data_IF_941375873718
#
_entry.id   IF_941375873718
#
_cell.length_a   1.000
_cell.length_b   1.000
_cell.length_c   1.000
_cell.angle_alpha   90.00
_cell.angle_beta   90.00
_cell.angle_gamma   90.00
#
_symmetry.space_group_name_H-M   'P 1'
#
loop_
_entity.id
_entity.type
_entity.pdbx_description
1 polymer ?
#
# COMPACT_ATOMS: atom_id res chain seq x y z
N UNK A 1 -23.82 -57.21 11.58
CA UNK A 1 -24.68 -57.52 10.88
C UNK A 1 -25.35 -56.35 9.90
N UNK A 2 -25.88 -56.50 8.91
CA UNK A 2 -26.61 -55.80 7.95
C UNK A 2 -27.50 -54.74 9.06
N UNK A 3 -28.13 -53.64 8.71
CA UNK A 3 -29.13 -53.18 9.80
C UNK A 3 -30.41 -53.32 9.07
N UNK A 4 -31.58 -54.53 10.26
CA UNK A 4 -32.69 -54.42 9.49
C UNK A 4 -33.48 -53.47 9.22
N UNK A 5 -33.80 -52.99 8.04
CA UNK A 5 -34.49 -52.37 7.50
C UNK A 5 -35.74 -52.84 7.65
N UNK A 6 -36.50 -52.80 8.73
CA UNK A 6 -38.23 -52.73 8.93
C UNK A 6 -39.05 -53.05 7.82
N UNK A 7 -39.47 -54.11 7.72
CA UNK A 7 -40.26 -54.72 6.53
C UNK A 7 -41.67 -53.83 6.23
N UNK A 8 -42.15 -52.94 7.07
CA UNK A 8 -42.70 -51.85 6.81
C UNK A 8 -43.03 -50.49 5.93
N UNK A 9 -41.15 -50.70 5.80
CA UNK A 9 -41.20 -49.08 4.70
C UNK A 9 -40.91 -49.64 3.33
N UNK A 10 -41.88 -49.76 2.33
CA UNK A 10 -42.49 -49.60 1.33
C UNK A 10 -43.15 -50.77 0.42
N UNK A 11 -42.82 -50.84 -0.84
CA UNK A 11 -43.39 -52.56 -1.23
C UNK A 11 -42.30 -53.38 -1.63
N UNK A 12 -42.93 -54.74 -1.39
CA UNK A 12 -42.53 -55.95 -0.73
C UNK A 12 -41.01 -56.49 -1.73
N UNK A 13 -39.67 -55.69 -1.89
CA UNK A 13 -38.67 -55.80 -1.74
C UNK A 13 -38.25 -56.88 -2.16
N UNK A 14 -38.05 -57.99 -2.74
CA UNK A 14 -37.40 -59.18 -3.04
C UNK A 14 -35.45 -59.36 -2.44
N UNK A 15 -35.69 -59.92 -1.98
CA UNK A 15 -34.28 -60.40 -1.47
C UNK A 15 -32.98 -60.08 -2.15
N UNK A 16 -32.87 -60.48 -3.55
CA UNK A 16 -32.33 -60.08 -4.40
C UNK A 16 -32.19 -58.60 -4.35
N UNK A 17 -33.44 -57.66 -4.76
CA UNK A 17 -33.10 -56.20 -4.40
C UNK A 17 -32.91 -55.78 -3.39
N UNK A 18 -33.27 -56.29 -2.07
CA UNK A 18 -32.47 -55.41 -0.83
C UNK A 18 -30.89 -55.76 -0.43
N UNK A 19 -30.72 -56.84 -1.17
CA UNK A 19 -29.36 -56.76 -1.45
C UNK A 19 -28.67 -55.99 -2.10
N UNK A 20 -28.97 -55.88 -3.75
CA UNK A 20 -28.84 -55.10 -4.37
C UNK A 20 -28.50 -53.40 -3.67
N UNK A 21 -29.69 -52.94 -3.13
CA UNK A 21 -30.14 -51.47 -2.32
C UNK A 21 -29.07 -51.44 -1.38
N UNK A 22 -28.71 -52.48 -0.55
CA UNK A 22 -27.53 -52.51 0.58
C UNK A 22 -26.32 -52.45 -0.07
N UNK A 23 -26.32 -53.26 -1.23
CA UNK A 23 -24.93 -52.70 -1.81
C UNK A 23 -24.16 -50.99 -2.08
N UNK A 24 -25.92 -50.71 -2.88
CA UNK A 24 -25.67 -49.00 -3.49
C UNK A 24 -25.29 -48.20 -2.53
N UNK A 25 -26.00 -48.56 -1.14
CA UNK A 25 -25.89 -48.02 -0.11
C UNK A 25 -24.61 -47.56 0.74
N UNK A 26 -23.95 -48.85 0.46
CA UNK A 26 -22.37 -49.39 1.07
C UNK A 26 -21.54 -48.37 0.14
N UNK A 27 -21.76 -48.87 -0.92
CA UNK A 27 -20.45 -47.85 -1.78
C UNK A 27 -20.69 -46.91 -2.21
N UNK A 28 -21.94 -45.94 -1.84
CA UNK A 28 -22.12 -44.31 -1.81
C UNK A 28 -21.23 -43.71 -1.20
N UNK A 29 -20.73 -42.79 -2.00
CA UNK A 29 -19.83 -41.90 -1.16
C UNK A 29 -20.28 -40.63 -0.58
N UNK A 30 -21.67 -40.47 -0.77
CA UNK A 30 -22.72 -40.01 0.33
C UNK A 30 -22.51 -40.15 1.43
N UNK A 31 -22.86 -40.15 2.29
CA UNK A 31 -23.76 -39.93 3.88
C UNK A 31 -25.01 -39.82 3.27
N UNK A 32 -25.62 -40.86 3.89
CA UNK A 32 -26.46 -41.76 3.78
C UNK A 32 -27.43 -42.02 4.67
N UNK A 33 -28.48 -40.92 5.75
CA UNK A 33 -28.73 -41.29 7.06
C UNK A 33 -30.46 -41.22 7.01
N UNK A 34 -31.26 -41.98 7.17
CA UNK A 34 -32.56 -42.67 7.97
C UNK A 34 -33.08 -42.37 9.07
N UNK A 35 -34.13 -41.35 9.23
CA UNK A 35 -34.75 -41.33 10.13
C UNK A 35 -36.32 -41.33 10.32
N UNK A 36 -36.72 -41.74 11.67
CA UNK A 36 -38.37 -41.76 12.02
C UNK A 36 -38.74 -40.32 11.91
N UNK A 37 -40.23 -40.32 11.84
CA UNK A 37 -40.87 -39.14 11.95
C UNK A 37 -40.54 -38.31 12.99
N UNK A 38 -40.05 -39.38 14.11
CA UNK A 38 -39.60 -38.00 15.54
C UNK A 38 -38.22 -37.51 15.76
N UNK A 39 -37.36 -37.52 14.17
CA UNK A 39 -36.35 -37.29 13.64
C UNK A 39 -34.87 -37.96 14.57
N UNK A 40 -35.68 -39.76 15.29
CA UNK A 40 -34.32 -40.61 15.49
C UNK A 40 -33.91 -41.42 14.56
N UNK A 41 -32.30 -41.58 14.39
CA UNK A 41 -31.98 -42.27 13.72
C UNK A 41 -32.01 -43.76 14.13
N UNK A 42 -32.43 -44.49 12.87
CA UNK A 42 -32.75 -45.62 12.23
C UNK A 42 -31.58 -46.31 11.32
N UNK A 43 -31.30 -45.20 10.42
CA UNK A 43 -29.88 -46.02 9.55
C UNK A 43 -28.79 -44.75 9.75
N UNK A 44 -27.84 -45.65 9.33
CA UNK A 44 -26.30 -44.78 9.41
C UNK A 44 -25.83 -45.58 8.43
N UNK A 45 -25.17 -45.27 7.02
CA UNK A 45 -24.81 -45.77 6.41
C UNK A 45 -23.00 -45.40 6.40
N UNK A 46 -21.94 -46.66 6.02
CA UNK A 46 -20.47 -46.04 6.35
C UNK A 46 -19.71 -45.03 5.75
N UNK A 47 -20.08 -44.04 4.83
CA UNK A 47 -19.88 -42.74 4.58
C UNK A 47 -20.17 -41.78 5.67
N UNK A 48 -21.70 -41.77 5.99
CA UNK A 48 -22.12 -41.15 6.91
C UNK A 48 -21.33 -41.28 8.31
N UNK A 49 -20.89 -42.47 8.55
CA UNK A 49 -19.98 -42.80 9.74
C UNK A 49 -18.46 -42.08 9.21
N UNK A 50 -17.80 -41.96 8.15
CA UNK A 50 -16.54 -41.59 7.82
C UNK A 50 -16.81 -40.08 7.98
N UNK A 51 -17.72 -39.24 7.76
CA UNK A 51 -17.94 -37.79 7.36
C UNK A 51 -18.21 -37.15 8.93
N UNK A 52 -18.53 -38.10 10.09
CA UNK A 52 -19.31 -37.66 11.18
C UNK A 52 -18.59 -38.23 12.15
N UNK A 53 -17.93 -39.51 11.74
CA UNK A 53 -16.97 -40.22 13.29
C UNK A 53 -18.06 -41.10 14.07
N UNK A 54 -19.20 -40.86 13.86
CA UNK A 54 -19.86 -41.44 14.85
C UNK A 54 -20.62 -43.03 13.97
N UNK A 55 -20.23 -44.01 15.28
CA UNK A 55 -21.22 -45.33 14.68
C UNK A 55 -22.69 -45.63 14.94
N UNK A 56 -23.42 -46.02 14.20
CA UNK A 56 -24.97 -46.22 14.11
C UNK A 56 -25.18 -46.95 15.59
N UNK A 57 -24.68 -47.78 16.16
CA UNK A 57 -24.64 -48.68 17.53
C UNK A 57 -24.50 -47.59 18.26
N UNK A 58 -24.15 -46.20 18.19
CA UNK A 58 -23.67 -45.22 19.11
C UNK A 58 -25.13 -44.05 19.25
N UNK A 59 -25.41 -43.42 18.04
CA UNK A 59 -26.83 -42.71 17.77
C UNK A 59 -27.62 -43.39 17.48
N UNK A 60 -28.51 -44.69 17.78
CA UNK A 60 -29.32 -45.68 16.75
C UNK A 60 -30.75 -45.14 17.78
N UNK A 61 -31.71 -44.73 17.25
CA UNK A 61 -32.57 -44.14 18.24
C UNK A 61 -32.74 -42.57 18.94
N UNK A 62 -31.34 -42.11 18.83
CA UNK A 62 -31.38 -40.73 19.34
C UNK A 62 -31.61 -39.86 18.31
N UNK A 63 -31.80 -38.73 18.46
CA UNK A 63 -32.58 -37.14 17.92
C UNK A 63 -31.36 -36.96 16.89
N UNK A 64 -31.37 -37.01 15.59
CA UNK A 64 -30.77 -36.21 15.22
C UNK A 64 -30.23 -34.52 15.54
N UNK A 65 -31.41 -34.47 15.96
CA UNK A 65 -31.07 -32.51 16.52
C UNK A 65 -30.37 -32.20 17.62
N UNK A 66 -30.08 -33.84 18.49
CA UNK A 66 -28.86 -33.99 19.70
C UNK A 66 -27.44 -33.78 18.70
N UNK A 67 -27.23 -33.91 17.64
CA UNK A 67 -25.90 -34.50 17.31
C UNK A 67 -25.64 -32.61 16.68
N UNK A 68 -26.75 -32.24 15.58
CA UNK A 68 -26.24 -31.10 14.56
C UNK A 68 -27.21 -29.72 15.33
N UNK A 69 -28.10 -29.55 16.26
CA UNK A 69 -28.86 -28.59 16.76
C UNK A 69 -29.81 -28.72 16.36
N UNK A 70 -30.97 -28.03 16.91
CA UNK A 70 -32.51 -27.93 16.23
C UNK A 70 -32.84 -27.22 15.16
N UNK A 71 -31.98 -26.75 14.51
CA UNK A 71 -32.46 -26.28 12.74
C UNK A 71 -32.54 -27.21 11.95
N UNK A 72 -31.97 -28.41 11.98
CA UNK A 72 -32.74 -29.84 11.09
C UNK A 72 -34.29 -30.26 11.88
N UNK A 73 -34.57 -29.70 12.53
CA UNK A 73 -35.77 -29.86 13.43
C UNK A 73 -37.28 -29.31 12.38
N UNK A 74 -36.61 -27.88 12.73
CA UNK A 74 -37.56 -26.54 12.03
C UNK A 74 -37.99 -27.38 9.90
N UNK A 75 -36.52 -27.92 9.62
CA UNK A 75 -36.56 -27.94 8.18
C UNK A 75 -37.29 -29.41 7.80
N UNK A 76 -37.61 -30.40 8.99
CA UNK A 76 -38.47 -31.79 8.27
C UNK A 76 -39.69 -31.70 8.52
N UNK A 77 -40.17 -30.31 9.64
CA UNK A 77 -41.39 -29.67 10.00
C UNK A 77 -41.83 -28.85 8.06
N UNK A 78 -41.19 -27.95 7.89
CA UNK A 78 -41.77 -27.57 6.49
C UNK A 78 -41.64 -28.79 5.47
N UNK A 79 -40.75 -29.94 5.68
CA UNK A 79 -40.99 -31.17 4.45
C UNK A 79 -42.50 -32.09 4.74
N UNK A 80 -42.55 -32.05 5.62
CA UNK A 80 -44.35 -33.05 6.32
C UNK A 80 -44.87 -31.78 6.10
N UNK A 81 -45.33 -30.45 6.10
CA UNK A 81 -46.10 -29.86 5.80
C UNK A 81 -46.62 -29.53 4.74
N UNK A 82 -45.73 -29.80 3.79
CA UNK A 82 -46.14 -29.85 2.07
C UNK A 82 -45.63 -28.45 1.40
N UNK A 83 -44.74 -27.84 2.46
CA UNK A 83 -44.84 -26.44 1.99
C UNK A 83 -44.42 -26.09 0.58
N UNK A 84 -43.39 -26.99 0.74
CA UNK A 84 -42.17 -26.28 -0.47
C UNK A 84 -41.33 -27.16 -1.61
N UNK A 85 -42.07 -28.94 -0.89
CA UNK A 85 -41.21 -29.67 -1.37
C UNK A 85 -41.51 -30.98 -2.31
N UNK A 86 -42.70 -30.93 -2.95
CA UNK A 86 -43.29 -31.60 -3.73
C UNK A 86 -42.27 -32.27 -4.91
N UNK A 87 -41.41 -31.75 -5.04
CA UNK A 87 -40.86 -31.84 -6.38
C UNK A 87 -39.98 -31.95 -6.64
N UNK A 88 -39.02 -30.67 -5.58
CA UNK A 88 -37.27 -30.87 -5.94
C UNK A 88 -36.43 -30.75 -4.57
N UNK A 89 -35.19 -32.10 -4.62
CA UNK A 89 -34.40 -31.98 -3.04
C UNK A 89 -34.09 -30.59 -3.02
N UNK A 90 -34.10 -30.12 -1.57
CA UNK A 90 -33.24 -28.71 -1.41
C UNK A 90 -32.32 -29.04 -0.82
N UNK A 91 -31.26 -28.53 -1.69
CA UNK A 91 -29.77 -28.57 -1.02
C UNK A 91 -29.30 -27.60 -0.38
N UNK A 92 -29.15 -27.61 1.12
CA UNK A 92 -28.18 -26.54 1.84
C UNK A 92 -27.38 -26.74 2.30
N UNK A 93 -26.13 -25.91 1.84
CA UNK A 93 -24.66 -25.84 2.56
C UNK A 93 -24.69 -25.47 4.40
N UNK A 94 -24.60 -26.65 5.23
CA UNK A 94 -24.43 -26.44 6.21
C UNK A 94 -22.77 -26.79 7.27
N UNK A 95 -22.76 -26.00 8.11
CA UNK A 95 -21.35 -26.44 9.62
C UNK A 95 -21.43 -27.24 10.16
N UNK A 96 -21.40 -28.75 9.79
CA UNK A 96 -21.63 -29.56 11.21
C UNK A 96 -20.40 -29.89 12.09
N UNK A 97 -20.51 -30.59 13.19
CA UNK A 97 -18.92 -30.95 13.95
C UNK A 97 -18.57 -32.69 13.24
N UNK A 98 -18.07 -33.15 13.21
CA UNK A 98 -17.39 -34.27 13.83
C UNK A 98 -17.41 -34.69 15.48
N UNK A 99 -17.16 -35.93 15.05
CA UNK A 99 -17.55 -36.65 16.51
C UNK A 99 -16.12 -35.46 17.34
N UNK A 100 -14.88 -35.87 16.90
CA UNK A 100 -13.60 -35.04 17.58
C UNK A 100 -13.50 -34.01 17.19
N UNK A 101 -14.43 -33.08 17.35
CA UNK A 101 -14.97 -31.47 17.17
C UNK A 101 -14.77 -30.92 16.01
N UNK A 102 -14.13 -31.12 15.06
CA UNK A 102 -13.63 -30.82 14.01
C UNK A 102 -14.92 -30.37 13.06
N UNK A 103 -14.77 -28.93 12.59
CA UNK A 103 -15.74 -28.84 11.54
C UNK A 103 -15.87 -29.43 10.55
N UNK A 104 -17.16 -29.50 9.83
CA UNK A 104 -17.35 -30.18 8.68
C UNK A 104 -18.18 -29.65 7.81
N UNK A 105 -17.93 -29.27 6.77
CA UNK A 105 -19.01 -28.85 5.58
C UNK A 105 -20.02 -29.94 4.90
N UNK A 106 -20.72 -29.46 5.05
CA UNK A 106 -21.66 -30.42 4.45
C UNK A 106 -22.72 -29.67 3.48
N UNK A 107 -22.81 -30.63 2.47
CA UNK A 107 -23.99 -30.38 1.18
C UNK A 107 -25.32 -31.37 1.94
N UNK A 108 -26.51 -30.92 2.59
CA UNK A 108 -27.32 -31.59 3.10
C UNK A 108 -28.67 -31.64 1.68
N UNK A 109 -29.21 -32.85 1.59
CA UNK A 109 -30.44 -33.06 0.43
C UNK A 109 -31.07 -33.93 1.77
N UNK A 110 -32.28 -33.61 1.78
CA UNK A 110 -33.66 -33.79 2.64
C UNK A 110 -35.04 -34.38 1.97
N UNK A 111 -35.30 -35.95 1.93
CA UNK A 111 -36.42 -36.31 1.15
C UNK A 111 -37.58 -37.19 2.15
N UNK A 112 -38.75 -36.51 2.11
CA UNK A 112 -39.88 -37.59 2.63
C UNK A 112 -39.81 -39.28 2.69
N UNK A 113 -39.95 -39.78 3.11
CA UNK A 113 -40.12 -41.45 3.01
C UNK A 113 -41.68 -41.66 3.41
N UNK A 114 -42.51 -42.22 2.25
CA UNK A 114 -43.86 -42.48 2.59
C UNK A 114 -44.09 -44.38 2.04
N UNK A 115 -44.78 -44.76 2.47
CA UNK A 115 -44.95 -46.18 2.54
C UNK A 115 -46.28 -46.31 1.02
N UNK A 116 -46.15 -47.65 1.08
CA UNK A 116 -47.14 -48.15 -0.25
C UNK A 116 -48.52 -47.47 -0.34
N UNK A 117 -48.58 -46.98 0.96
CA UNK A 117 -50.26 -45.57 1.10
C UNK A 117 -50.29 -44.71 0.95
N UNK A 118 -49.13 -44.25 0.10
CA UNK A 118 -48.33 -42.59 0.58
C UNK A 118 -48.22 -41.61 1.77
N UNK A 119 -48.29 -42.69 3.32
CA UNK A 119 -48.58 -42.36 4.03
C UNK A 119 -46.46 -41.96 4.79
N UNK A 120 -46.27 -40.62 5.46
CA UNK A 120 -45.10 -40.49 5.52
C UNK A 120 -44.53 -41.34 7.03
N UNK A 121 -43.70 -41.65 6.51
CA UNK A 121 -43.14 -42.87 7.65
C UNK A 121 -41.49 -42.58 8.01
N UNK A 122 -41.15 -41.33 7.81
CA UNK A 122 -39.60 -40.94 8.43
C UNK A 122 -38.95 -39.85 7.26
N UNK A 123 -37.66 -40.11 7.35
CA UNK A 123 -36.83 -39.13 6.68
C UNK A 123 -35.65 -39.86 6.18
N UNK A 124 -35.30 -39.24 4.59
CA UNK A 124 -34.43 -39.67 3.98
C UNK A 124 -33.09 -38.76 3.47
N UNK A 125 -32.04 -38.43 4.51
CA UNK A 125 -30.63 -37.36 4.02
C UNK A 125 -29.70 -38.08 3.09
N UNK A 126 -28.98 -37.18 2.65
CA UNK A 126 -28.18 -37.71 1.53
C UNK A 126 -27.16 -36.42 2.37
N UNK A 127 -25.86 -36.67 2.55
CA UNK A 127 -24.57 -35.31 3.23
C UNK A 127 -23.52 -36.10 2.30
N UNK A 128 -23.43 -34.98 1.21
CA UNK A 128 -22.04 -34.41 0.99
C UNK A 128 -21.13 -33.92 2.02
N UNK A 129 -19.78 -34.62 1.70
CA UNK A 129 -18.91 -33.63 2.62
C UNK A 129 -18.03 -33.28 1.31
N UNK A 130 -18.25 -31.42 1.71
CA UNK A 130 -17.41 -30.82 0.75
C UNK A 130 -16.62 -29.70 2.01
N UNK A 131 -15.73 -30.57 2.62
CA UNK A 131 -15.14 -29.77 3.30
C UNK A 131 -13.77 -29.54 2.68
N UNK A 132 -13.40 -30.11 1.91
CA UNK A 132 -12.03 -30.09 1.17
C UNK A 132 -12.00 -28.99 0.12
N UNK A 133 -13.10 -29.33 -0.55
CA UNK A 133 -13.68 -28.18 -1.64
C UNK A 133 -14.04 -25.98 -1.11
N UNK A 134 -14.88 -26.52 -0.07
CA UNK A 134 -14.58 -25.21 0.73
C UNK A 134 -13.48 -24.85 1.34
N UNK A 135 -12.56 -25.58 1.93
CA UNK A 135 -11.30 -25.08 2.01
C UNK A 135 -10.32 -24.45 1.01
N UNK A 136 -10.19 -25.15 0.01
CA UNK A 136 -9.20 -25.49 -1.26
C UNK A 136 -10.17 -23.77 -1.85
N UNK A 137 -11.43 -23.51 -2.00
CA UNK A 137 -12.00 -22.41 -2.15
C UNK A 137 -11.51 -21.17 -1.35
N UNK A 138 -11.07 -21.44 0.31
CA UNK A 138 -11.39 -20.13 0.96
C UNK A 138 -9.65 -19.81 0.51
N UNK A 139 -8.68 -20.91 0.68
CA UNK A 139 -7.18 -20.43 0.18
C UNK A 139 -7.27 -20.18 -1.41
N UNK A 140 -7.29 -20.44 -2.23
CA UNK A 140 -7.82 -19.96 -3.19
C UNK A 140 -8.34 -18.76 -3.12
N UNK A 141 -9.11 -18.11 -2.73
CA UNK A 141 -9.73 -16.61 -2.49
C UNK A 141 -8.63 -15.70 -1.59
N UNK A 142 -8.45 -16.50 -0.88
CA UNK A 142 -7.22 -16.06 0.39
C UNK A 142 -5.84 -15.22 -0.57
N UNK A 143 -5.49 -16.65 -1.35
CA UNK A 143 -4.45 -16.16 -2.10
C UNK A 143 -4.22 -15.40 -3.12
N UNK A 144 -5.50 -14.98 -3.84
CA UNK A 144 -5.52 -14.22 -5.20
C UNK A 144 -6.27 -13.24 -4.49
N UNK A 145 -6.46 -12.77 -3.20
CA UNK A 145 -6.48 -11.16 -2.06
C UNK A 145 -5.03 -10.88 -2.22
N UNK A 146 -4.19 -11.19 -1.81
CA UNK A 146 -2.74 -11.18 -1.50
C UNK A 146 -2.54 -10.84 -2.42
N UNK A 147 -2.50 -11.60 -3.64
CA UNK A 147 -1.59 -11.45 -4.79
C UNK A 147 -2.18 -10.19 -5.48
N UNK A 148 -3.31 -10.28 -4.82
CA UNK A 148 -3.99 -8.48 -5.61
C UNK A 148 -3.39 -6.92 -5.05
N UNK A 149 -3.45 -7.22 -3.67
CA UNK A 149 -2.69 -6.30 -2.97
C UNK A 149 -1.43 -6.12 -3.15
N UNK A 150 -0.78 -7.89 -3.44
CA UNK A 150 0.75 -7.12 -3.47
C UNK A 150 1.49 -6.53 -4.95
N UNK A 151 0.42 -6.85 -5.72
CA UNK A 151 0.69 -6.23 -7.19
C UNK A 151 0.45 -4.86 -7.23
N UNK A 152 -0.82 -3.93 -6.50
CA UNK A 152 -1.09 -2.79 -6.15
C UNK A 152 0.58 -1.85 -5.59
N UNK A 153 0.69 -2.63 -4.30
CA UNK A 153 1.51 -2.54 -4.13
C UNK A 153 3.42 -2.24 -4.26
N UNK A 154 3.34 -3.35 -5.29
CA UNK A 154 4.65 -3.20 -6.31
C UNK A 154 3.94 -2.18 -7.39
N UNK A 155 3.20 -2.23 -8.19
CA UNK A 155 2.72 -0.68 -8.98
C UNK A 155 3.28 0.25 -8.01
N UNK A 156 2.86 0.41 -7.10
CA UNK A 156 2.69 2.16 -6.23
C UNK A 156 5.13 1.92 -6.06
N UNK A 157 5.26 0.65 -5.62
CA UNK A 157 7.03 1.13 -5.08
C UNK A 157 7.51 1.51 -6.44
N UNK A 158 6.66 1.15 -7.86
CA UNK A 158 7.77 1.29 -9.29
C UNK A 158 7.78 2.52 -9.45
N UNK A 159 6.43 3.33 -9.20
CA UNK A 159 6.16 4.93 -9.40
C UNK A 159 7.11 5.27 -8.81
N UNK A 160 7.39 4.84 -7.49
CA UNK A 160 7.83 6.03 -6.59
C UNK A 160 9.38 5.90 -6.52
N UNK A 161 10.16 4.63 -6.80
CA UNK A 161 11.28 4.70 -7.52
C UNK A 161 11.52 5.18 -8.81
N UNK A 162 10.96 5.22 -9.69
CA UNK A 162 10.50 6.09 -10.82
C UNK A 162 10.87 7.96 -10.66
N UNK A 163 9.90 8.15 -9.63
CA UNK A 163 9.90 9.95 -8.91
C UNK A 163 11.15 10.13 -8.68
N UNK A 164 11.56 9.13 -7.27
CA UNK A 164 12.71 9.72 -6.83
C UNK A 164 13.74 9.62 -7.74
N UNK A 165 14.48 8.76 -9.00
CA UNK A 165 15.12 8.65 -9.41
C UNK A 165 15.13 9.46 -10.78
N UNK A 166 14.03 10.30 -10.72
CA UNK A 166 14.08 11.64 -11.66
C UNK A 166 14.09 12.79 -10.67
N UNK A 167 13.93 12.71 -9.49
CA UNK A 167 14.44 13.88 -8.86
C UNK A 167 15.67 13.66 -8.57
N UNK A 168 16.68 12.65 -8.30
CA UNK A 168 17.81 12.64 -7.86
C UNK A 168 18.84 12.85 -9.43
N UNK A 169 18.38 13.05 -10.35
CA UNK A 169 18.96 13.01 -12.19
C UNK A 169 18.71 14.36 -12.12
N UNK A 170 17.86 15.36 -11.22
CA UNK A 170 17.65 16.52 -11.28
C UNK A 170 18.42 17.56 -10.53
N UNK A 171 18.40 16.58 -9.46
CA UNK A 171 19.51 17.53 -8.38
C UNK A 171 20.91 17.62 -8.66
N UNK A 172 21.14 15.96 -9.77
CA UNK A 172 22.34 16.25 -9.79
C UNK A 172 23.10 17.11 -11.17
N UNK A 173 21.55 17.20 -12.01
CA UNK A 173 22.24 18.22 -13.02
C UNK A 173 22.06 19.45 -12.36
N UNK A 174 21.23 20.27 -11.26
CA UNK A 174 21.43 21.25 -10.80
C UNK A 174 22.76 22.03 -9.87
N UNK A 175 22.96 20.85 -9.28
CA UNK A 175 24.53 20.87 -8.99
C UNK A 175 25.52 20.93 -9.60
N UNK A 176 25.44 20.41 -10.80
CA UNK A 176 26.59 20.69 -11.79
C UNK A 176 26.66 21.86 -12.46
N UNK A 177 25.54 22.33 -12.71
CA UNK A 177 25.22 23.55 -13.15
C UNK A 177 25.77 24.92 -12.37
N UNK A 178 25.41 24.79 -10.78
CA UNK A 178 25.79 25.77 -9.54
C UNK A 178 27.50 25.59 -9.32
N UNK A 179 27.72 24.21 -10.00
CA UNK A 179 29.19 24.39 -9.83
C UNK A 179 30.21 25.10 -10.81
N UNK A 180 29.47 25.05 -12.40
CA UNK A 180 30.38 25.44 -13.42
C UNK A 180 29.71 27.07 -13.26
N UNK A 181 28.88 27.55 -12.38
CA UNK A 181 29.04 29.13 -12.58
C UNK A 181 29.20 29.63 -11.25
N UNK A 182 30.04 28.74 -10.18
CA UNK A 182 30.92 29.37 -9.40
C UNK A 182 31.84 28.91 -9.88
N UNK A 183 32.79 27.69 -10.52
CA UNK A 183 33.97 28.09 -11.57
C UNK A 183 34.02 29.66 -12.69
N UNK A 184 33.24 30.14 -13.45
CA UNK A 184 33.00 31.00 -14.38
C UNK A 184 32.90 32.78 -13.06
N UNK A 185 32.41 32.76 -12.09
CA UNK A 185 32.54 33.62 -10.89
C UNK A 185 33.63 33.93 -10.55
N UNK A 186 34.41 32.45 -9.80
CA UNK A 186 35.95 32.87 -9.65
C UNK A 186 36.96 33.18 -10.54
N UNK A 187 36.49 32.35 -12.01
CA UNK A 187 37.37 33.03 -12.63
C UNK A 187 37.02 34.93 -13.54
N UNK A 188 35.89 35.08 -13.45
CA UNK A 188 35.31 36.28 -13.33
C UNK A 188 35.87 37.79 -12.40
N UNK A 189 35.65 37.10 -11.33
CA UNK A 189 36.93 37.58 -9.74
C UNK A 189 37.89 37.56 -9.95
N UNK A 190 38.81 36.64 -10.47
CA UNK A 190 39.91 36.73 -11.05
C UNK A 190 40.43 37.77 -11.63
N UNK A 191 39.51 38.27 -12.71
CA UNK A 191 39.92 39.41 -13.76
C UNK A 191 39.56 40.71 -13.61
N UNK A 192 38.63 41.12 -12.04
CA UNK A 192 38.85 42.56 -11.65
C UNK A 192 39.56 42.70 -10.26
N UNK A 193 40.56 42.49 -10.56
CA UNK A 193 41.84 43.36 -9.54
C UNK A 193 41.16 45.11 -9.05
N UNK A 194 40.69 45.54 -8.01
CA UNK A 194 40.16 46.74 -8.49
C UNK A 194 41.21 47.60 -8.27
N UNK A 195 42.92 46.90 -8.47
CA UNK A 195 43.93 47.71 -8.30
C UNK A 195 44.36 47.90 -9.94
N UNK A 196 43.84 47.09 -10.71
CA UNK A 196 43.82 47.44 -12.52
C UNK A 196 42.68 47.76 -12.61
N UNK A 197 41.41 47.89 -12.66
CA UNK A 197 40.67 48.77 -12.54
C UNK A 197 40.94 50.18 -12.62
N UNK A 198 41.63 50.82 -11.32
CA UNK A 198 41.98 52.10 -10.48
C UNK A 198 43.06 52.55 -11.48
N UNK A 199 43.83 52.13 -11.93
CA UNK A 199 45.09 51.81 -13.14
C UNK A 199 44.48 52.25 -14.29
N UNK A 200 43.54 51.37 -14.90
CA UNK A 200 43.02 51.72 -16.19
C UNK A 200 42.37 53.01 -16.49
N UNK A 201 41.26 53.30 -15.01
CA UNK A 201 40.37 54.38 -14.88
C UNK A 201 41.69 55.60 -14.80
N UNK A 202 42.70 55.84 -14.35
CA UNK A 202 43.55 56.65 -14.06
C UNK A 202 43.74 57.23 -15.67
N UNK A 203 44.26 55.93 -15.92
CA UNK A 203 45.33 56.12 -17.40
C UNK A 203 44.25 57.19 -18.73
N UNK A 204 43.14 56.66 -18.43
CA UNK A 204 42.10 56.70 -19.17
C UNK A 204 41.80 58.38 -19.03
N UNK A 205 41.42 58.78 -18.11
CA UNK A 205 40.77 60.18 -17.43
C UNK A 205 41.83 61.27 -17.30
N UNK A 206 43.50 60.47 -17.40
CA UNK A 206 44.67 61.83 -17.57
C UNK A 206 44.94 61.90 -18.58
N UNK A 207 44.33 60.83 -19.95
CA UNK A 207 44.97 60.96 -21.23
C UNK A 207 43.47 61.59 -22.01
N UNK A 208 42.19 61.58 -21.49
CA UNK A 208 41.25 61.92 -22.43
C UNK A 208 40.71 63.58 -21.88
N UNK A 209 41.18 63.69 -20.57
CA UNK A 209 40.55 65.07 -20.38
C UNK A 209 42.27 66.02 -20.08
N UNK A 210 43.36 65.12 -20.39
CA UNK A 210 44.70 66.32 -20.42
C UNK A 210 44.62 66.80 -18.66
N UNK A 211 44.48 66.24 -17.79
CA UNK A 211 44.57 66.35 -16.68
C UNK A 211 46.15 66.17 -16.04
N UNK A 212 46.81 67.65 -15.44
CA UNK A 212 48.43 67.61 -15.58
C UNK A 212 48.22 66.13 -13.80
N UNK A 213 47.77 65.64 -12.99
CA UNK A 213 47.19 64.68 -12.25
C UNK A 213 46.17 64.72 -12.15
N UNK A 214 45.80 62.93 -11.81
CA UNK A 214 44.74 62.50 -11.21
C UNK A 214 44.76 61.39 -10.30
N UNK A 215 44.34 61.68 -8.81
CA UNK A 215 44.44 60.74 -7.94
C UNK A 215 43.20 59.98 -7.32
N UNK A 216 42.90 58.71 -7.28
CA UNK A 216 41.61 58.37 -6.96
C UNK A 216 41.67 58.01 -5.08
N UNK A 217 40.77 58.53 -4.79
CA UNK A 217 40.53 58.52 -3.26
C UNK A 217 39.71 57.32 -3.15
N UNK A 218 39.75 56.28 -1.80
CA UNK A 218 38.68 55.45 -1.56
C UNK A 218 38.21 55.75 0.11
N UNK A 219 36.76 56.16 0.13
CA UNK A 219 36.54 56.28 1.33
C UNK A 219 36.62 54.34 2.28
N UNK A 220 37.54 54.81 3.48
CA UNK A 220 37.26 53.66 4.35
C UNK A 220 36.10 53.66 5.63
N UNK A 221 35.13 53.18 5.29
CA UNK A 221 33.93 53.50 6.59
C UNK A 221 34.36 53.23 7.91
N UNK A 222 35.27 52.36 7.89
CA UNK A 222 35.90 52.11 8.98
C UNK A 222 36.78 53.07 10.25
N UNK A 223 37.75 53.94 9.47
CA UNK A 223 38.39 54.65 9.62
C UNK A 223 38.29 56.14 9.90
N UNK A 224 36.78 56.41 9.12
CA UNK A 224 36.40 57.54 8.32
C UNK A 224 37.48 58.29 7.72
N UNK A 225 38.11 58.19 7.00
CA UNK A 225 39.18 58.49 5.85
C UNK A 225 39.35 57.90 4.52
N UNK A 226 39.45 58.87 3.71
CA UNK A 226 39.83 58.96 2.17
C UNK A 226 41.31 58.43 1.97
N UNK A 227 41.23 56.75 1.60
CA UNK A 227 42.70 56.71 1.59
C UNK A 227 43.00 56.20 -0.49
N UNK A 228 44.29 56.82 -0.30
CA UNK A 228 44.83 57.30 -1.63
C UNK A 228 45.51 55.95 -2.60
N UNK A 229 44.69 55.23 -3.21
CA UNK A 229 44.52 54.10 -3.55
C UNK A 229 45.20 53.61 -5.53
N UNK A 230 45.33 55.07 -5.90
CA UNK A 230 45.87 54.81 -7.27
C UNK A 230 46.13 56.41 -7.53
N UNK A 231 47.14 56.75 -8.45
CA UNK A 231 47.60 58.20 -8.32
C UNK A 231 48.75 58.41 -10.18
N UNK A 232 48.23 59.21 -10.46
CA UNK A 232 49.09 59.41 -11.83
C UNK A 232 50.47 59.73 -11.66
N UNK A 233 50.99 59.85 -12.53
CA UNK A 233 52.75 60.22 -12.70
C UNK A 233 53.60 59.81 -11.37
N UNK A 234 54.80 60.21 -11.19
CA UNK A 234 55.46 60.03 -9.89
C UNK A 234 54.85 60.34 -8.58
N UNK A 235 54.51 61.68 -8.75
CA UNK A 235 53.64 62.33 -7.19
C UNK A 235 52.61 61.42 -6.97
N UNK A 236 51.59 60.93 -7.60
CA UNK A 236 50.71 59.66 -7.16
C UNK A 236 51.40 58.24 -6.57
N UNK A 237 52.44 58.10 -7.12
CA UNK A 237 53.27 56.61 -6.64
C UNK A 237 53.80 56.65 -5.12
N UNK A 238 54.65 58.54 -5.24
CA UNK A 238 55.00 58.25 -3.92
C UNK A 238 53.98 58.93 -2.67
N UNK A 239 52.95 59.86 -3.10
CA UNK A 239 52.00 59.58 -2.16
C UNK A 239 51.48 58.28 -1.67
N UNK A 240 51.13 57.54 -2.86
CA UNK A 240 50.47 56.08 -2.45
C UNK A 240 51.51 55.47 -1.24
N UNK A 241 52.94 55.56 -1.88
CA UNK A 241 53.80 54.83 -1.00
C UNK A 241 54.01 55.36 0.16
N UNK A 242 53.41 56.14 0.46
CA UNK A 242 53.52 57.10 2.08
C UNK A 242 52.23 57.14 2.82
N UNK A 243 51.00 56.50 2.17
CA UNK A 243 50.18 55.92 2.64
C UNK A 243 49.02 57.33 2.88
N UNK A 244 49.35 58.31 2.48
CA UNK A 244 48.83 59.32 1.77
C UNK A 244 46.92 58.78 2.51
N UNK A 245 46.21 59.43 3.55
CA UNK A 245 44.72 59.33 3.71
C UNK A 245 44.44 60.66 3.95
N UNK A 246 43.30 61.60 3.70
CA UNK A 246 42.63 62.65 4.16
C UNK A 246 41.29 62.51 5.20
N UNK A 247 41.06 63.00 6.33
CA UNK A 247 39.96 62.63 7.00
C UNK A 247 38.91 63.15 5.96
N UNK A 248 37.79 62.40 6.48
CA UNK A 248 36.57 62.91 5.69
C UNK A 248 35.72 64.38 6.18
N UNK A 249 36.12 64.73 7.41
CA UNK A 249 35.57 65.61 7.84
C UNK A 249 36.89 66.88 7.66
N UNK A 250 38.20 67.25 6.89
CA UNK A 250 39.16 67.92 6.92
C UNK A 250 38.55 68.85 5.85
N UNK A 251 38.83 70.43 6.34
CA UNK A 251 38.66 71.91 6.54
C UNK A 251 39.68 72.28 6.00
N UNK A 252 40.34 73.50 5.07
CA UNK A 252 39.75 73.10 4.01
C UNK A 252 40.53 72.19 2.42
N UNK A 253 39.50 70.55 2.47
CA UNK A 253 40.60 70.18 1.80
C UNK A 253 39.05 70.04 1.06
N UNK A 254 39.65 70.08 -0.37
CA UNK A 254 38.23 69.90 -1.74
C UNK A 254 37.99 68.71 -1.54
N UNK A 255 38.68 67.62 -1.72
CA UNK A 255 39.07 66.28 -2.12
C UNK A 255 37.73 65.97 -0.93
N UNK A 256 38.14 66.15 0.60
CA UNK A 256 36.89 65.45 1.60
C UNK A 256 35.79 66.24 1.13
N UNK A 257 35.48 67.79 0.80
CA UNK A 257 34.57 68.19 0.49
C UNK A 257 33.52 67.71 -0.53
N UNK A 258 34.22 67.38 -1.86
CA UNK A 258 33.69 66.75 -2.88
C UNK A 258 33.12 65.32 -2.28
N UNK A 259 33.86 64.49 -1.33
CA UNK A 259 33.34 63.18 -0.81
C UNK A 259 32.07 63.11 -0.41
N UNK A 260 32.53 64.04 0.77
CA UNK A 260 31.59 64.23 1.82
C UNK A 260 29.65 64.82 1.09
N UNK A 261 29.96 65.69 -0.04
CA UNK A 261 28.62 66.48 -0.85
C UNK A 261 28.44 65.63 -2.03
N UNK A 262 29.21 64.53 -2.63
CA UNK A 262 29.20 64.02 -3.94
C UNK A 262 28.99 64.41 -4.84
N UNK A 263 28.89 65.78 -5.28
CA UNK A 263 29.56 66.48 -6.27
C UNK A 263 30.64 66.95 -7.00
N UNK A 264 30.90 67.35 -7.61
CA UNK A 264 31.77 67.78 -8.73
C UNK A 264 32.56 69.37 -7.94
N UNK A 265 33.53 69.66 -7.56
CA UNK A 265 34.15 70.86 -7.13
C UNK A 265 35.20 71.29 -8.24
N UNK A 266 34.53 72.64 -8.68
CA UNK A 266 35.90 72.78 -9.54
C UNK A 266 36.62 74.27 -8.96
N UNK A 267 37.77 74.31 -8.67
CA UNK A 267 38.72 75.43 -7.70
C UNK A 267 39.42 76.10 -8.68
N UNK A 268 39.01 77.44 -9.24
CA UNK A 268 39.97 77.95 -10.32
C UNK A 268 41.37 78.64 -10.13
N UNK A 269 41.19 78.41 -9.04
CA UNK A 269 42.72 79.63 -8.57
C UNK A 269 42.80 79.13 -6.92
N UNK A 270 43.84 78.22 -6.67
CA UNK A 270 44.58 77.50 -5.73
C UNK A 270 45.40 78.26 -4.99
N UNK A 271 45.36 79.63 -4.31
CA UNK A 271 46.48 80.15 -3.69
C UNK A 271 46.78 79.67 -2.27
#
# INVERSE_FOLDING_TARGET
>A
MPPRISSDMGPAIGPDQVAFLNTLLQYSSDGIIVLDLDGKVRSWNGAAAGIYGWQLEEILEQPLDDLFGPKLAIWWQAVREGDRLQHRPVRQTQQHRHKNGEPVHVNITLALLRDRHNRPVGYLLMVQDITLQTLAEEQATQVKKETTELNEANARLRQQVRTDRLQLTQISQLNRQLRQISDTARQLNGLLDIDELLHTAIDRIQHHFNFYQVLIYLADPLTDQLILRQGSGEIGRLLIQRGHAIAQDATPSLVARAARNMQVIGANDVR
#
